data_IF_886609044223
#
_entry.id   IF_886609044223
#
_cell.length_a   1.000
_cell.length_b   1.000
_cell.length_c   1.000
_cell.angle_alpha   90.00
_cell.angle_beta   90.00
_cell.angle_gamma   90.00
#
_symmetry.space_group_name_H-M   'P 1'
#
loop_
_entity.id
_entity.type
_entity.pdbx_description
1 polymer ?
#
# COMPACT_ATOMS: atom_id res chain seq x y z
N UNK A 1 68.08 19.39 36.16
CA UNK A 1 67.00 18.69 36.08
C UNK A 1 66.24 18.79 37.46
N UNK A 2 64.85 19.51 37.29
CA UNK A 2 63.99 19.73 38.46
C UNK A 2 63.32 18.72 38.47
N UNK A 3 62.85 18.34 39.99
CA UNK A 3 61.61 17.01 40.15
C UNK A 3 60.45 17.63 40.04
N UNK A 4 59.65 16.49 39.68
CA UNK A 4 58.25 17.03 39.53
C UNK A 4 57.58 17.66 40.59
N UNK A 5 56.71 18.38 40.86
CA UNK A 5 55.90 19.10 42.28
C UNK A 5 54.56 17.61 42.22
N UNK A 6 54.44 17.67 43.85
CA UNK A 6 53.57 16.68 44.29
C UNK A 6 52.40 17.64 44.61
N UNK A 7 51.25 17.32 43.37
CA UNK A 7 49.72 17.88 43.97
C UNK A 7 49.70 17.63 45.20
N UNK A 8 48.78 18.15 45.96
CA UNK A 8 48.86 17.46 47.51
C UNK A 8 47.40 17.54 47.88
N UNK A 9 46.51 16.14 48.16
CA UNK A 9 44.95 16.64 48.52
C UNK A 9 44.54 17.92 48.82
N UNK A 10 45.25 18.42 49.51
CA UNK A 10 44.48 20.43 49.52
C UNK A 10 44.66 21.26 48.68
N UNK A 11 45.36 20.88 47.56
CA UNK A 11 44.96 21.98 46.46
C UNK A 11 43.97 21.04 45.46
N UNK A 12 43.69 19.71 45.37
CA UNK A 12 42.49 18.97 44.71
C UNK A 12 41.31 19.25 45.31
N UNK A 13 41.17 19.82 46.79
CA UNK A 13 39.54 20.01 47.42
C UNK A 13 39.49 21.55 47.51
N UNK A 14 40.55 22.17 47.15
CA UNK A 14 40.24 23.91 47.10
C UNK A 14 40.22 23.97 45.41
N UNK A 15 39.87 23.41 44.53
CA UNK A 15 39.91 23.59 43.11
C UNK A 15 38.68 22.87 43.08
N UNK A 16 37.81 22.36 43.73
CA UNK A 16 36.89 21.53 43.62
C UNK A 16 35.89 22.27 44.04
N UNK A 17 35.87 23.98 44.99
CA UNK A 17 34.32 24.70 45.82
C UNK A 17 33.93 25.36 44.65
N UNK A 18 34.70 25.89 43.37
CA UNK A 18 34.17 26.85 42.64
C UNK A 18 33.40 26.69 41.48
N UNK A 19 32.88 25.56 41.08
CA UNK A 19 32.03 25.16 40.48
C UNK A 19 30.37 24.31 40.40
N UNK A 20 29.55 25.18 41.27
CA UNK A 20 28.83 24.81 41.78
C UNK A 20 27.93 26.18 41.83
N UNK A 21 27.61 26.38 40.46
CA UNK A 21 26.19 27.70 40.37
C UNK A 21 25.43 26.37 39.41
N UNK A 22 24.20 26.07 39.77
CA UNK A 22 23.77 24.69 39.71
C UNK A 22 22.48 26.27 39.17
N UNK A 23 22.83 26.71 38.00
CA UNK A 23 21.07 26.85 37.24
C UNK A 23 20.60 25.59 36.83
N UNK A 24 19.12 25.60 37.93
CA UNK A 24 18.24 25.03 37.55
C UNK A 24 17.50 25.25 36.36
N UNK A 25 18.35 24.12 35.24
CA UNK A 25 17.83 24.30 33.72
C UNK A 25 16.10 23.58 34.00
N UNK A 26 15.24 23.84 34.85
CA UNK A 26 13.95 23.14 33.99
C UNK A 26 14.40 22.29 33.04
N UNK A 27 13.96 20.78 32.75
CA UNK A 27 13.84 19.80 32.01
C UNK A 27 12.76 20.59 30.78
N UNK A 28 13.02 21.35 30.49
CA UNK A 28 11.46 21.62 28.91
C UNK A 28 11.33 19.76 28.78
N UNK A 29 10.08 19.74 29.04
CA UNK A 29 9.64 18.27 28.15
C UNK A 29 9.17 19.01 26.74
N UNK A 30 10.22 18.68 25.92
CA UNK A 30 10.06 18.69 24.55
C UNK A 30 9.48 17.51 24.34
N UNK A 31 8.26 18.06 24.12
CA UNK A 31 6.71 16.83 23.65
C UNK A 31 7.36 16.17 22.18
N UNK A 32 8.10 15.19 22.43
CA UNK A 32 8.44 14.31 21.26
C UNK A 32 7.36 14.78 20.07
N UNK A 33 8.07 15.09 19.31
CA UNK A 33 6.98 15.18 18.15
C UNK A 33 6.63 13.95 17.44
N UNK A 34 5.62 13.54 17.54
CA UNK A 34 5.59 11.86 17.10
C UNK A 34 5.69 12.53 15.65
N UNK A 35 6.90 11.56 15.06
CA UNK A 35 7.30 11.84 13.56
C UNK A 35 5.79 11.45 13.07
N UNK A 36 5.50 11.61 11.83
CA UNK A 36 4.46 11.35 10.97
C UNK A 36 4.47 9.94 11.35
N UNK A 37 3.37 9.27 10.99
CA UNK A 37 3.23 7.89 10.63
C UNK A 37 4.05 7.20 9.26
N UNK A 38 5.21 6.69 9.56
CA UNK A 38 5.61 6.52 8.12
C UNK A 38 4.97 6.09 7.14
N UNK A 39 3.69 5.12 6.89
CA UNK A 39 3.07 4.93 5.82
C UNK A 39 0.88 5.24 6.12
N UNK A 40 0.46 6.03 5.42
CA UNK A 40 -0.77 5.88 5.29
C UNK A 40 -1.25 4.50 5.25
N UNK A 41 -2.02 4.30 5.91
CA UNK A 41 -3.15 3.32 6.12
C UNK A 41 -4.21 3.60 4.86
N UNK A 42 -4.84 2.92 4.62
CA UNK A 42 -6.13 3.32 3.65
C UNK A 42 -7.27 1.91 3.42
N UNK A 43 -7.83 1.59 3.09
CA UNK A 43 -8.92 0.32 2.42
C UNK A 43 -9.41 0.78 1.14
N UNK A 44 -9.24 -1.00 -0.04
CA UNK A 44 -10.03 -0.88 -0.86
C UNK A 44 -11.89 -1.09 -0.48
N UNK A 45 -11.97 0.35 -1.20
CA UNK A 45 -13.47 0.75 -1.48
C UNK A 45 -14.68 0.04 -1.75
N UNK A 46 -13.96 -1.15 -2.37
CA UNK A 46 -14.71 -2.10 -2.90
C UNK A 46 -15.94 -2.84 -2.59
N UNK A 47 -15.45 -3.12 -0.95
CA UNK A 47 -17.11 -3.66 -0.24
C UNK A 47 -17.66 -3.02 0.31
N UNK A 48 -17.83 -1.53 -0.10
CA UNK A 48 -18.86 -0.88 0.31
C UNK A 48 -18.89 0.62 -0.98
N UNK A 49 -18.55 -0.07 -2.13
CA UNK A 49 -18.27 0.72 -3.54
C UNK A 49 -20.24 1.50 -3.07
N UNK A 50 -21.20 0.89 -2.85
CA UNK A 50 -22.49 1.11 -3.37
C UNK A 50 -23.10 2.54 -2.20
N UNK A 51 -21.80 2.87 -1.48
CA UNK A 51 -22.32 4.42 -0.82
C UNK A 51 -21.79 5.34 -1.55
N UNK A 52 -22.63 6.61 -1.52
CA UNK A 52 -22.49 7.75 -2.25
C UNK A 52 -21.18 8.54 -1.21
N UNK A 53 -20.49 9.55 -2.11
CA UNK A 53 -19.46 10.22 -1.41
C UNK A 53 -19.54 10.90 -0.15
N UNK A 54 -20.30 11.12 0.52
CA UNK A 54 -20.49 11.39 1.89
C UNK A 54 -20.35 10.18 2.82
N UNK A 55 -21.45 9.17 2.55
CA UNK A 55 -21.52 8.65 3.11
C UNK A 55 -19.98 7.29 3.24
N UNK A 56 -18.66 7.12 2.19
CA UNK A 56 -17.68 6.69 2.04
C UNK A 56 -16.79 7.45 3.07
N UNK A 57 -16.93 8.63 2.74
CA UNK A 57 -16.14 9.74 3.59
C UNK A 57 -16.44 9.46 4.90
N UNK A 58 -17.94 9.42 5.88
CA UNK A 58 -17.82 9.26 7.17
C UNK A 58 -17.82 7.64 7.42
N UNK A 59 -17.84 6.70 6.34
CA UNK A 59 -16.82 5.39 7.02
C UNK A 59 -15.98 5.31 7.23
N UNK A 60 -15.01 5.83 6.33
CA UNK A 60 -13.36 6.01 6.62
C UNK A 60 -12.90 6.75 7.41
N UNK A 61 -13.55 7.66 7.83
CA UNK A 61 -13.29 8.24 9.30
C UNK A 61 -13.71 8.13 10.29
N UNK A 62 -15.05 7.18 10.66
CA UNK A 62 -15.03 6.11 11.40
C UNK A 62 -14.35 5.14 12.12
N UNK A 63 -13.85 4.48 10.74
CA UNK A 63 -12.70 3.28 11.07
C UNK A 63 -11.57 3.64 11.40
N UNK A 64 -10.83 5.14 10.63
CA UNK A 64 -10.25 5.43 11.23
C UNK A 64 -8.72 5.22 10.03
N UNK A 65 -9.17 4.92 8.82
CA UNK A 65 -8.33 4.98 7.93
C UNK A 65 -7.66 6.37 7.39
N UNK A 66 -6.76 6.33 6.83
CA UNK A 66 -6.05 7.98 5.92
C UNK A 66 -6.86 8.42 5.13
N UNK A 67 -7.72 7.05 3.79
CA UNK A 67 -8.19 7.42 2.61
C UNK A 67 -8.32 6.27 2.57
N UNK A 68 -8.48 6.38 0.84
CA UNK A 68 -9.09 4.89 0.11
C UNK A 68 -8.46 4.81 -0.93
N UNK A 69 -8.77 3.48 -1.42
CA UNK A 69 -8.11 3.09 -2.67
C UNK A 69 -9.39 3.07 -3.55
N UNK A 70 -9.88 4.32 -4.78
CA UNK A 70 -10.78 4.36 -5.30
C UNK A 70 -11.08 2.90 -6.42
N UNK A 71 -11.95 2.29 -6.34
CA UNK A 71 -12.29 1.64 -7.96
C UNK A 71 -13.29 2.79 -8.93
N UNK A 72 -12.58 3.06 -10.06
CA UNK A 72 -12.94 3.60 -11.00
C UNK A 72 -12.86 2.57 -12.42
N UNK A 73 -14.25 2.08 -12.45
CA UNK A 73 -14.37 0.77 -13.24
C UNK A 73 -15.47 0.58 -13.24
N UNK A 74 -15.49 -0.34 -14.41
CA UNK A 74 -17.36 -0.79 -15.08
C UNK A 74 -17.93 -1.71 -14.56
N UNK A 75 -17.08 -2.80 -13.59
CA UNK A 75 -17.12 -4.14 -13.26
C UNK A 75 -16.63 -3.71 -11.35
N UNK A 76 -17.69 -4.17 -10.91
CA UNK A 76 -17.92 -3.44 -9.49
C UNK A 76 -16.82 -2.53 -8.61
N UNK A 77 -17.03 -1.31 -10.12
CA UNK A 77 -16.72 0.79 -9.65
C UNK A 77 -17.41 1.21 -8.24
N UNK A 78 -16.51 1.94 -7.84
CA UNK A 78 -17.42 2.75 -6.81
C UNK A 78 -18.02 4.23 -7.67
N UNK A 79 -17.36 4.29 -8.86
CA UNK A 79 -16.75 5.41 -10.13
C UNK A 79 -16.87 4.47 -11.61
N UNK A 80 -18.08 4.95 -12.41
CA UNK A 80 -18.27 4.48 -13.64
C UNK A 80 -16.69 5.50 -14.31
N UNK A 81 -16.12 4.59 -15.31
CA UNK A 81 -14.91 5.21 -16.10
C UNK A 81 -15.52 6.67 -16.91
N UNK A 82 -16.75 6.63 -17.27
CA UNK A 82 -17.21 7.51 -18.45
C UNK A 82 -17.46 8.83 -17.92
N UNK A 83 -18.25 8.54 -16.57
CA UNK A 83 -18.31 9.86 -15.51
C UNK A 83 -17.19 10.18 -14.85
N UNK A 84 -16.26 9.61 -14.61
CA UNK A 84 -14.80 9.94 -13.97
C UNK A 84 -14.69 11.56 -13.47
N UNK A 85 -14.95 12.43 -14.64
CA UNK A 85 -14.76 13.52 -14.05
C UNK A 85 -16.16 14.69 -13.90
N UNK A 86 -16.57 13.77 -13.69
CA UNK A 86 -18.21 14.02 -12.43
C UNK A 86 -17.92 13.39 -10.86
N UNK A 87 -17.79 12.63 -11.12
CA UNK A 87 -17.73 11.64 -9.77
C UNK A 87 -16.59 11.70 -8.57
N UNK A 88 -15.70 11.72 -9.36
CA UNK A 88 -14.19 11.00 -9.07
C UNK A 88 -14.36 12.52 -7.87
N UNK A 89 -13.85 13.47 -8.71
CA UNK A 89 -14.16 15.10 -7.95
C UNK A 89 -14.37 15.25 -6.29
N UNK A 90 -16.37 14.45 -6.79
CA UNK A 90 -17.27 14.85 -5.66
C UNK A 90 -16.67 13.63 -4.51
N UNK A 91 -15.91 12.84 -4.79
CA UNK A 91 -15.63 11.22 -3.71
C UNK A 91 -14.60 12.14 -2.72
N UNK A 92 -13.03 13.13 -3.95
CA UNK A 92 -11.79 14.03 -3.30
C UNK A 92 -12.76 14.95 -2.27
N UNK A 93 -13.60 15.33 -2.72
CA UNK A 93 -14.28 16.67 -1.97
C UNK A 93 -14.73 16.08 -0.87
N UNK A 94 -15.19 14.80 -0.37
CA UNK A 94 -15.95 14.16 0.39
C UNK A 94 -15.12 14.20 1.59
N UNK A 95 -14.24 13.47 1.10
CA UNK A 95 -12.80 12.96 1.51
C UNK A 95 -12.07 13.86 2.23
N UNK A 96 -11.81 15.17 1.43
CA UNK A 96 -10.79 16.33 1.97
C UNK A 96 -11.73 17.02 3.04
N UNK A 97 -13.13 17.08 3.25
CA UNK A 97 -13.93 17.90 4.34
C UNK A 97 -13.62 16.96 5.86
N UNK A 98 -13.41 15.07 5.80
CA UNK A 98 -12.95 14.95 6.04
C UNK A 98 -11.48 14.23 7.16
N UNK A 99 -10.85 15.06 6.55
CA UNK A 99 -9.31 15.14 6.53
C UNK A 99 -8.93 14.23 6.09
N UNK A 100 -9.58 13.20 5.14
CA UNK A 100 -9.08 12.13 4.35
C UNK A 100 -8.81 12.28 2.72
N UNK A 101 -8.81 11.26 2.02
CA UNK A 101 -8.06 10.83 0.39
C UNK A 101 -8.47 10.15 -0.31
N UNK A 102 -8.59 10.51 -1.79
CA UNK A 102 -8.09 9.41 -2.24
C UNK A 102 -6.84 9.37 -2.38
N UNK A 103 -6.32 8.13 -2.29
CA UNK A 103 -4.68 7.75 -2.27
C UNK A 103 -4.00 7.32 -3.85
N UNK A 104 -5.00 6.26 -4.17
CA UNK A 104 -5.19 5.10 -5.37
C UNK A 104 -6.61 5.61 -5.83
N UNK A 105 -6.84 4.93 -7.44
CA UNK A 105 -7.59 4.97 -8.29
C UNK A 105 -7.34 3.91 -9.04
N UNK A 106 -7.89 2.50 -8.67
CA UNK A 106 -8.20 1.32 -9.12
C UNK A 106 -8.83 1.36 -10.39
N UNK A 107 -8.24 0.89 -11.79
CA UNK A 107 -8.74 0.69 -12.43
C UNK A 107 -9.16 -0.70 -13.25
N UNK A 108 -9.23 -0.58 -14.65
CA UNK A 108 -9.45 -1.85 -15.66
C UNK A 108 -8.14 -1.79 -16.97
N UNK A 109 -7.51 -0.63 -16.68
CA UNK A 109 -6.67 -0.22 -17.79
C UNK A 109 -5.43 -1.08 -17.98
N UNK A 110 -5.05 -1.49 -19.24
CA UNK A 110 -3.99 -2.23 -19.22
C UNK A 110 -3.32 -1.71 -20.56
N UNK A 111 -3.98 -0.93 -21.32
CA UNK A 111 -3.18 0.28 -22.35
C UNK A 111 -3.81 1.25 -22.59
N UNK A 112 -3.69 1.86 -23.46
CA UNK A 112 -3.84 3.37 -23.76
C UNK A 112 -5.06 3.47 -24.77
N UNK A 113 -5.92 4.32 -24.77
CA UNK A 113 -7.14 3.81 -25.40
C UNK A 113 -7.78 5.24 -24.45
N UNK A 114 -8.83 6.09 -25.39
CA UNK A 114 -9.03 7.54 -25.22
C UNK A 114 -9.85 7.67 -23.55
N UNK A 115 -10.86 6.38 -23.02
CA UNK A 115 -10.98 6.17 -21.36
C UNK A 115 -10.26 6.02 -21.13
N UNK A 116 -9.03 5.26 -21.24
CA UNK A 116 -8.04 5.28 -20.20
C UNK A 116 -7.15 6.76 -19.67
N UNK A 117 -6.83 7.09 -21.00
CA UNK A 117 -6.69 8.75 -20.88
C UNK A 117 -6.99 9.62 -20.27
N UNK A 118 -8.87 9.69 -20.87
CA UNK A 118 -9.36 10.80 -19.70
C UNK A 118 -9.62 10.30 -18.35
N UNK A 119 -9.15 8.97 -17.74
CA UNK A 119 -9.66 8.60 -16.70
C UNK A 119 -8.23 8.95 -16.05
N UNK A 120 -7.05 8.57 -16.26
CA UNK A 120 -5.32 9.32 -16.12
C UNK A 120 -5.64 10.46 -15.95
N UNK A 121 -5.74 11.38 -16.89
CA UNK A 121 -5.89 12.91 -16.89
C UNK A 121 -6.78 13.46 -15.99
N UNK A 122 -7.87 12.78 -15.67
CA UNK A 122 -8.56 13.29 -14.46
C UNK A 122 -8.25 12.80 -13.11
N UNK A 123 -7.49 11.79 -13.25
CA UNK A 123 -7.11 11.53 -11.46
C UNK A 123 -5.60 11.96 -11.16
N UNK A 124 -4.84 12.34 -12.72
CA UNK A 124 -3.49 13.66 -12.46
C UNK A 124 -3.97 15.19 -12.02
N UNK A 125 -5.19 15.55 -12.67
CA UNK A 125 -5.76 16.51 -12.25
C UNK A 125 -6.06 17.31 -10.86
N UNK A 126 -6.91 16.09 -10.33
CA UNK A 126 -7.16 15.93 -8.58
C UNK A 126 -5.99 15.96 -7.95
N UNK A 127 -4.93 15.61 -8.42
CA UNK A 127 -3.80 15.91 -7.83
C UNK A 127 -3.32 14.23 -6.99
N UNK A 128 -3.93 13.42 -7.63
CA UNK A 128 -3.91 11.45 -6.79
C UNK A 128 -2.80 11.14 -7.92
N UNK A 129 -1.91 10.50 -7.11
CA UNK A 129 -0.32 10.49 -7.68
C UNK A 129 -0.35 8.60 -8.13
N UNK A 130 -1.52 8.06 -7.96
CA UNK A 130 -1.17 6.84 -7.69
C UNK A 130 -2.39 6.23 -8.53
N UNK A 131 -1.89 5.13 -9.57
CA UNK A 131 -3.54 3.97 -9.74
C UNK A 131 -2.83 2.73 -9.53
N UNK A 132 -3.78 1.76 -9.77
CA UNK A 132 -3.65 0.43 -9.86
C UNK A 132 -4.51 0.03 -11.24
N UNK A 133 -3.02 -0.76 -12.11
CA UNK A 133 -4.12 -1.11 -13.39
C UNK A 133 -5.14 -2.30 -13.50
N UNK A 134 -5.56 -2.61 -14.80
CA UNK A 134 -6.59 -3.63 -14.97
C UNK A 134 -5.56 -5.16 -14.88
N UNK A 135 -6.40 -6.21 -15.02
CA UNK A 135 -5.59 -7.18 -15.06
C UNK A 135 -5.37 -7.57 -16.24
N UNK A 136 -4.57 -8.77 -16.69
CA UNK A 136 -4.73 -9.96 -18.22
C UNK A 136 -4.89 -11.22 -18.02
N UNK A 137 -5.28 -11.99 -18.82
CA UNK A 137 -5.30 -13.47 -18.57
C UNK A 137 -4.69 -14.02 -19.71
N UNK A 138 -3.69 -15.14 -19.30
CA UNK A 138 -3.27 -15.95 -20.40
C UNK A 138 -4.50 -16.49 -20.90
N UNK A 139 -4.40 -17.30 -22.28
CA UNK A 139 -4.91 -17.82 -22.67
C UNK A 139 -4.39 -19.04 -23.61
N UNK A 140 -5.03 -20.19 -23.50
CA UNK A 140 -4.67 -21.44 -24.20
C UNK A 140 -4.06 -21.48 -25.62
N UNK A 141 -4.43 -20.39 -26.75
CA UNK A 141 -4.50 -20.05 -28.48
C UNK A 141 -3.08 -19.05 -28.08
N UNK A 142 -2.34 -18.93 -27.05
CA UNK A 142 -1.50 -17.85 -26.94
C UNK A 142 -0.26 -18.33 -26.24
N UNK A 143 1.23 -18.14 -27.12
CA UNK A 143 2.31 -18.51 -25.89
C UNK A 143 2.50 -17.60 -24.87
N UNK A 144 2.90 -18.28 -23.79
CA UNK A 144 2.92 -17.29 -22.15
C UNK A 144 3.92 -16.37 -22.57
N UNK A 145 5.31 -16.76 -23.49
CA UNK A 145 6.60 -15.04 -23.94
C UNK A 145 5.56 -14.43 -24.58
N UNK A 146 4.96 -14.71 -24.96
CA UNK A 146 4.40 -13.61 -26.10
C UNK A 146 3.43 -12.86 -25.41
N UNK A 147 2.20 -13.40 -24.21
CA UNK A 147 1.52 -12.63 -23.83
C UNK A 147 2.19 -11.47 -23.04
N UNK A 148 3.34 -12.02 -22.28
CA UNK A 148 4.32 -11.14 -20.90
C UNK A 148 4.96 -10.18 -22.44
N UNK A 149 5.64 -10.07 -23.35
CA UNK A 149 6.16 -9.41 -24.28
C UNK A 149 4.96 -7.95 -24.24
N UNK A 150 3.57 -9.00 -25.08
CA UNK A 150 2.62 -7.74 -25.44
C UNK A 150 2.05 -6.98 -24.27
N UNK A 151 1.83 -7.74 -22.94
CA UNK A 151 1.81 -6.71 -22.32
C UNK A 151 2.74 -5.65 -21.42
N UNK A 152 4.32 -6.26 -21.60
CA UNK A 152 5.49 -4.69 -21.58
C UNK A 152 5.04 -4.25 -22.15
N UNK A 153 5.20 -4.58 -23.80
CA UNK A 153 4.72 -3.25 -24.89
C UNK A 153 4.12 -2.27 -24.16
N UNK A 154 2.86 -2.90 -23.91
CA UNK A 154 1.84 -1.88 -23.24
C UNK A 154 2.04 -0.99 -22.03
N UNK A 155 2.73 -1.69 -21.16
CA UNK A 155 3.26 -1.22 -19.79
C UNK A 155 4.40 0.10 -20.09
N UNK A 156 5.23 -0.31 -21.37
CA UNK A 156 5.90 0.64 -21.67
C UNK A 156 5.61 2.07 -21.76
N UNK A 157 4.39 2.28 -22.85
CA UNK A 157 3.46 3.18 -23.48
C UNK A 157 2.60 3.80 -22.16
N UNK A 158 2.27 2.71 -21.31
CA UNK A 158 1.41 3.52 -19.95
C UNK A 158 2.52 4.33 -19.38
N UNK A 159 4.21 3.94 -18.87
CA UNK A 159 5.22 4.50 -18.40
C UNK A 159 5.17 5.87 -18.97
N UNK A 160 5.37 5.97 -20.15
CA UNK A 160 5.27 7.33 -20.67
C UNK A 160 4.74 8.64 -20.43
N UNK A 161 2.69 7.70 -20.53
CA UNK A 161 1.72 8.72 -20.39
C UNK A 161 1.63 8.98 -18.60
N UNK A 162 2.40 8.40 -17.88
CA UNK A 162 2.50 8.36 -16.09
C UNK A 162 3.55 9.64 -15.92
N UNK A 163 4.56 9.36 -17.21
CA UNK A 163 6.11 10.11 -16.99
C UNK A 163 5.08 11.76 -17.27
N UNK A 164 4.76 11.79 -18.17
CA UNK A 164 3.74 12.91 -18.46
C UNK A 164 2.98 13.94 -17.58
N UNK A 165 2.21 12.92 -17.08
CA UNK A 165 1.14 12.90 -16.45
C UNK A 165 1.40 13.37 -14.49
N UNK A 166 2.66 12.98 -14.63
CA UNK A 166 3.74 12.94 -12.73
C UNK A 166 2.28 11.65 -12.16
N UNK A 167 1.99 10.92 -12.99
CA UNK A 167 1.60 9.39 -12.36
C UNK A 167 2.63 8.46 -11.92
N UNK A 168 2.24 7.59 -11.13
CA UNK A 168 2.60 6.28 -11.09
C UNK A 168 1.75 5.29 -11.01
N UNK A 169 1.66 4.01 -11.95
CA UNK A 169 0.50 2.93 -12.18
C UNK A 169 1.49 1.89 -11.57
N UNK A 170 0.96 0.90 -10.83
CA UNK A 170 1.08 -0.44 -10.17
C UNK A 170 0.06 -1.43 -10.73
N UNK A 171 0.83 -2.55 -11.27
CA UNK A 171 0.49 -3.71 -11.88
C UNK A 171 0.24 -4.68 -10.41
N UNK A 172 -1.32 -4.91 -9.94
CA UNK A 172 -1.29 -5.75 -8.59
C UNK A 172 -1.09 -7.50 -9.23
N UNK A 173 -0.01 -7.72 -8.53
CA UNK A 173 -0.04 -9.33 -8.27
C UNK A 173 -1.53 -10.13 -7.91
N UNK A 174 -1.93 -11.03 -8.66
CA UNK A 174 -3.21 -11.39 -8.60
C UNK A 174 -3.00 -13.10 -8.66
N UNK A 175 -3.52 -13.88 -7.62
CA UNK A 175 -3.88 -15.52 -7.76
C UNK A 175 -4.61 -15.88 -8.53
N UNK A 176 -5.02 -16.38 -9.20
CA UNK A 176 -5.77 -17.63 -10.08
C UNK A 176 -4.68 -18.36 -11.46
N UNK A 177 -5.31 -19.32 -11.97
CA UNK A 177 -4.52 -20.37 -12.96
C UNK A 177 -4.68 -19.40 -14.25
N UNK A 178 -5.34 -18.71 -15.01
CA UNK A 178 -4.18 -17.97 -15.72
C UNK A 178 -4.37 -16.09 -15.97
N UNK A 179 -4.02 -15.98 -14.38
CA UNK A 179 -3.66 -14.22 -14.22
C UNK A 179 -2.29 -14.19 -14.50
N UNK A 180 -1.78 -13.11 -15.21
CA UNK A 180 -0.61 -12.55 -16.08
C UNK A 180 -0.43 -12.29 -14.22
N UNK A 181 0.55 -12.02 -14.41
CA UNK A 181 1.35 -11.75 -12.81
C UNK A 181 1.28 -12.71 -11.57
N UNK A 182 0.42 -13.79 -11.58
CA UNK A 182 0.22 -14.63 -10.50
C UNK A 182 1.46 -15.39 -9.89
N UNK A 183 2.30 -15.89 -11.05
CA UNK A 183 3.37 -15.80 -11.26
C UNK A 183 4.52 -14.75 -11.50
N UNK A 184 5.12 -14.12 -9.84
CA UNK A 184 5.85 -12.47 -9.91
C UNK A 184 6.78 -12.21 -10.94
N UNK A 185 7.57 -13.74 -11.42
CA UNK A 185 8.54 -13.21 -12.85
C UNK A 185 8.06 -12.71 -13.85
N UNK A 186 6.77 -13.10 -13.78
CA UNK A 186 5.83 -12.34 -15.26
C UNK A 186 5.93 -10.28 -15.24
N UNK A 187 5.94 -10.42 -13.85
CA UNK A 187 5.73 -8.52 -13.63
C UNK A 187 7.20 -8.46 -13.53
N UNK A 188 7.90 -9.07 -13.05
CA UNK A 188 9.16 -8.58 -12.92
C UNK A 188 9.93 -8.17 -14.05
N UNK A 189 9.03 -9.55 -15.42
CA UNK A 189 9.97 -9.41 -17.03
C UNK A 189 9.49 -8.42 -17.64
N UNK A 190 8.00 -7.81 -16.86
CA UNK A 190 7.54 -6.94 -18.05
C UNK A 190 8.04 -5.77 -17.54
N UNK A 191 8.67 -4.95 -16.13
CA UNK A 191 8.70 -3.82 -15.96
C UNK A 191 10.14 -3.68 -15.66
N UNK A 192 11.00 -4.68 -14.94
CA UNK A 192 12.50 -4.69 -15.06
C UNK A 192 13.27 -3.43 -15.27
N UNK A 193 12.75 -2.83 -16.71
CA UNK A 193 13.63 -2.49 -17.52
C UNK A 193 13.05 -0.63 -17.57
N UNK A 194 11.59 -0.28 -16.70
CA UNK A 194 10.80 0.68 -16.52
C UNK A 194 11.01 1.71 -15.54
N UNK A 195 11.22 2.86 -15.53
CA UNK A 195 11.30 3.68 -14.26
C UNK A 195 10.40 3.44 -13.40
N UNK A 196 10.37 2.85 -11.80
CA UNK A 196 9.57 2.75 -10.70
C UNK A 196 8.53 3.96 -10.36
N UNK A 197 9.50 5.26 -10.75
CA UNK A 197 8.22 6.26 -10.22
C UNK A 197 7.37 6.54 -11.17
N UNK A 198 6.87 5.40 -12.63
CA UNK A 198 6.30 5.73 -13.28
C UNK A 198 5.84 4.59 -13.03
N UNK A 199 6.09 3.61 -13.37
CA UNK A 199 5.41 2.16 -13.61
C UNK A 199 5.85 0.93 -12.24
N UNK A 200 4.93 0.60 -11.55
CA UNK A 200 5.56 -0.47 -10.66
C UNK A 200 5.05 -1.50 -10.06
N UNK A 201 4.66 -2.11 -9.23
CA UNK A 201 3.50 -3.08 -8.76
C UNK A 201 2.88 -2.51 -7.27
N UNK A 202 1.73 -2.88 -7.10
CA UNK A 202 0.53 -2.80 -6.08
C UNK A 202 0.86 -4.43 -5.61
N UNK A 203 1.84 -4.58 -4.59
CA UNK A 203 1.92 -5.65 -3.97
C UNK A 203 1.57 -6.65 -2.94
N UNK A 204 0.70 -7.19 -3.31
CA UNK A 204 0.04 -7.58 -2.32
C UNK A 204 0.39 -9.52 -1.95
N UNK A 205 0.51 -8.95 -0.78
CA UNK A 205 1.33 -9.93 0.03
C UNK A 205 0.40 -11.21 0.08
N UNK A 206 -0.93 -11.26 0.10
CA UNK A 206 -1.81 -12.67 0.08
C UNK A 206 -1.59 -13.13 -1.04
N UNK A 207 -2.05 -13.32 -1.93
CA UNK A 207 -1.62 -13.57 -3.38
C UNK A 207 -0.39 -13.82 -3.76
N UNK A 208 0.71 -12.65 -2.91
CA UNK A 208 1.96 -13.31 -3.30
C UNK A 208 2.61 -14.65 -2.30
N UNK A 209 1.80 -14.67 -0.80
CA UNK A 209 1.99 -16.19 -0.22
C UNK A 209 0.86 -17.04 -0.73
N UNK A 210 0.27 -16.96 -1.50
CA UNK A 210 -0.88 -18.45 -2.09
C UNK A 210 -0.04 -18.96 -3.22
N UNK A 211 0.47 -17.40 -4.04
CA UNK A 211 1.01 -18.23 -5.53
C UNK A 211 2.37 -18.45 -5.03
N UNK A 212 3.04 -18.21 -4.44
CA UNK A 212 5.00 -18.34 -3.90
C UNK A 212 4.75 -19.55 -2.90
N UNK A 213 3.69 -19.54 -2.05
CA UNK A 213 3.94 -20.19 -0.66
C UNK A 213 5.35 -20.08 -0.19
N UNK A 214 5.99 -20.96 0.25
CA UNK A 214 7.81 -20.82 0.80
C UNK A 214 8.32 -19.64 -0.43
N UNK A 215 8.75 -19.50 -1.19
CA UNK A 215 9.24 -18.80 -1.84
C UNK A 215 8.45 -17.20 -1.88
N UNK A 216 7.65 -16.57 -1.77
CA UNK A 216 6.78 -15.54 -1.46
C UNK A 216 8.28 -14.03 -1.19
N UNK A 217 9.29 -14.65 -0.21
CA UNK A 217 9.99 -13.69 0.46
C UNK A 217 11.29 -13.22 -0.73
N UNK A 218 11.15 -14.32 -1.82
CA UNK A 218 12.43 -14.38 -2.43
C UNK A 218 11.55 -13.47 -3.72
N UNK A 219 10.59 -13.46 -4.10
CA UNK A 219 9.77 -12.65 -4.89
C UNK A 219 9.25 -11.29 -4.43
N UNK A 220 8.91 -11.07 -3.22
CA UNK A 220 8.72 -9.56 -2.41
C UNK A 220 9.73 -8.92 -2.05
N UNK A 221 11.22 -9.55 -2.41
CA UNK A 221 12.79 -8.74 -2.38
C UNK A 221 13.23 -8.44 -4.09
N UNK A 222 12.84 -9.48 -4.98
CA UNK A 222 12.93 -9.15 -6.15
C UNK A 222 11.97 -7.79 -7.04
N UNK A 223 10.87 -7.75 -6.36
CA UNK A 223 9.71 -6.69 -6.52
C UNK A 223 9.91 -5.71 -5.53
N UNK A 224 10.47 -5.63 -4.28
CA UNK A 224 10.83 -4.46 -3.83
C UNK A 224 11.05 -2.82 -4.24
N UNK A 225 12.67 -2.87 -5.23
CA UNK A 225 12.24 -1.47 -5.95
C UNK A 225 11.20 -1.16 -6.88
N UNK A 226 10.22 -1.40 -7.03
CA UNK A 226 9.00 -1.37 -8.11
C UNK A 226 8.17 -1.10 -7.03
N UNK A 227 8.05 -1.45 -5.44
CA UNK A 227 6.79 -0.90 -4.91
C UNK A 227 5.97 0.52 -4.93
N UNK A 228 4.89 0.80 -5.51
CA UNK A 228 4.13 1.73 -5.59
C UNK A 228 3.26 1.60 -4.37
N UNK A 229 2.68 0.34 -4.50
CA UNK A 229 1.65 -0.04 -2.83
C UNK A 229 2.05 -1.11 -2.04
N UNK A 230 1.94 -1.53 -1.07
CA UNK A 230 1.30 -2.47 -0.62
C UNK A 230 -0.06 -2.84 0.08
N UNK A 231 -0.78 -4.02 -0.90
CA UNK A 231 -1.54 -4.75 -0.20
C UNK A 231 -1.82 -5.82 0.65
N UNK A 232 -3.10 -5.73 1.55
CA UNK A 232 -2.82 -6.43 3.21
C UNK A 232 -4.33 -7.02 2.76
N UNK A 233 -4.30 -8.06 2.51
CA UNK A 233 -5.07 -9.52 2.88
C UNK A 233 -4.98 -10.92 3.48
N UNK A 234 -5.36 -11.68 3.97
CA UNK A 234 -5.05 -12.60 4.24
C UNK A 234 -5.98 -13.84 4.07
N UNK A 235 -5.58 -15.23 4.03
CA UNK A 235 -6.11 -16.29 3.69
C UNK A 235 -6.18 -17.69 4.65
N UNK A 236 -6.60 -18.52 4.57
CA UNK A 236 -6.22 -19.66 5.26
C UNK A 236 -6.92 -21.05 4.00
N UNK A 237 -5.90 -22.03 4.32
CA UNK A 237 -6.43 -23.35 3.78
C UNK A 237 -7.86 -24.02 4.27
N UNK A 238 -8.06 -24.47 3.59
CA UNK A 238 -9.80 -24.96 3.85
C UNK A 238 -9.63 -26.31 3.22
N UNK A 239 -9.85 -27.46 3.88
CA UNK A 239 -10.32 -28.67 2.83
C UNK A 239 -12.32 -28.67 2.38
N UNK A 240 -12.22 -28.48 1.42
CA UNK A 240 -13.50 -28.42 0.78
C UNK A 240 -13.99 -30.09 -0.05
N UNK A 241 -14.91 -30.07 -0.52
CA UNK A 241 -15.59 -31.19 -1.54
C UNK A 241 -14.16 -31.26 -2.62
N UNK A 242 -13.64 -30.09 -2.98
CA UNK A 242 -13.16 -29.88 -3.84
C UNK A 242 -11.42 -30.17 -3.82
N UNK A 243 -11.33 -30.22 -2.58
CA UNK A 243 -9.52 -30.72 -2.15
C UNK A 243 -9.64 -29.13 -1.02
N UNK A 244 -8.51 -29.18 -1.19
CA UNK A 244 -7.61 -28.14 -0.56
C UNK A 244 -7.82 -26.29 -1.09
N UNK A 245 -8.52 -25.70 -0.76
CA UNK A 245 -9.01 -24.13 -1.33
C UNK A 245 -8.22 -23.00 -0.17
N UNK A 246 -7.89 -21.94 -1.01
CA UNK A 246 -7.46 -20.95 0.06
C UNK A 246 -9.08 -19.97 -0.01
N UNK A 247 -9.48 -20.14 1.24
CA UNK A 247 -10.40 -19.11 1.75
C UNK A 247 -9.88 -17.51 2.56
N UNK A 248 -10.39 -16.48 2.10
CA UNK A 248 -9.61 -14.98 2.71
C UNK A 248 -10.53 -14.88 4.00
N UNK A 249 -9.78 -14.38 4.64
CA UNK A 249 -9.96 -14.25 6.10
C UNK A 249 -9.39 -12.97 6.65
N UNK A 250 -10.13 -12.47 8.13
CA UNK A 250 -9.61 -11.24 8.70
C UNK A 250 -8.16 -11.37 8.28
N UNK A 251 -7.37 -10.20 8.65
CA UNK A 251 -5.72 -9.99 8.54
C UNK A 251 -5.19 -10.83 9.89
N UNK A 252 -4.47 -11.22 9.39
CA UNK A 252 -3.69 -11.71 10.96
C UNK A 252 -4.27 -13.09 11.26
N UNK A 253 -5.02 -13.63 10.18
CA UNK A 253 -5.73 -14.66 11.11
C UNK A 253 -5.56 -16.04 9.90
N UNK A 254 -4.68 -15.57 8.97
CA UNK A 254 -4.07 -16.51 8.10
C UNK A 254 -2.80 -17.31 7.51
N UNK A 255 -2.26 -17.60 6.78
CA UNK A 255 -1.26 -17.37 5.89
C UNK A 255 -0.45 -16.48 6.07
N UNK A 256 -0.47 -15.31 5.85
CA UNK A 256 0.29 -14.28 6.11
C UNK A 256 1.20 -14.10 6.80
N UNK A 257 2.89 -13.97 6.92
CA UNK A 257 3.28 -14.06 7.85
C UNK A 257 3.60 -12.42 8.66
N UNK A 258 3.81 -12.01 9.51
CA UNK A 258 3.79 -10.83 10.25
C UNK A 258 5.29 -10.26 10.20
N UNK A 259 6.52 -11.43 9.44
CA UNK A 259 7.73 -10.86 9.15
C UNK A 259 7.72 -10.35 7.60
N UNK A 260 6.81 -10.13 7.04
CA UNK A 260 6.45 -9.22 5.78
C UNK A 260 6.57 -7.70 6.15
N UNK A 261 5.49 -7.32 7.23
CA UNK A 261 5.74 -5.91 7.70
C UNK A 261 6.86 -5.78 8.17
N UNK A 262 7.68 -6.69 9.22
CA UNK A 262 8.87 -6.51 9.50
C UNK A 262 10.04 -6.17 8.77
N UNK A 263 9.98 -6.60 7.88
CA UNK A 263 11.04 -6.20 6.83
C UNK A 263 10.54 -5.08 5.74
N UNK A 264 9.46 -5.00 5.57
CA UNK A 264 8.51 -3.54 5.09
C UNK A 264 9.17 -2.38 5.49
N UNK A 265 9.13 -2.59 6.82
CA UNK A 265 9.28 -1.32 8.34
C UNK A 265 11.21 -1.06 7.86
N UNK A 266 11.94 -2.27 7.49
CA UNK A 266 12.93 -2.63 7.49
C UNK A 266 13.90 -1.47 6.38
N UNK A 267 12.91 -1.52 5.09
CA UNK A 267 13.21 -1.28 4.00
C UNK A 267 12.91 0.38 3.88
N UNK A 268 13.23 1.15 2.56
CA UNK A 268 13.23 2.33 2.58
C UNK A 268 11.54 2.82 1.70
N UNK A 269 10.78 1.99 1.44
CA UNK A 269 9.33 2.00 1.10
C UNK A 269 8.74 2.79 1.80
N UNK A 270 8.06 3.75 1.58
CA UNK A 270 7.37 4.55 2.41
C UNK A 270 5.52 5.37 1.33
N UNK A 271 5.27 4.19 0.68
CA UNK A 271 4.66 4.03 0.03
C UNK A 271 2.53 4.07 0.97
N UNK A 272 1.47 3.95 0.35
CA UNK A 272 0.55 3.43 0.80
C UNK A 272 0.26 1.90 1.50
N UNK A 273 -0.13 1.54 2.13
CA UNK A 273 -0.83 0.36 2.66
C UNK A 273 -2.28 0.50 2.13
N UNK A 274 -3.17 -0.53 1.65
CA UNK A 274 -4.13 -0.87 1.27
C UNK A 274 -4.86 -1.69 1.96
N UNK A 275 -5.76 -1.91 2.52
CA UNK A 275 -6.46 -3.12 3.26
C UNK A 275 -7.49 -3.52 2.23
N UNK A 276 -7.73 -5.01 1.91
CA UNK A 276 -8.46 -5.58 0.90
C UNK A 276 -9.14 -6.62 1.75
N UNK A 277 -10.39 -6.35 2.27
CA UNK A 277 -11.74 -6.47 3.22
C UNK A 277 -12.38 -7.63 2.03
N UNK A 278 -11.94 -8.81 1.17
CA UNK A 278 -12.36 -9.82 0.32
C UNK A 278 -12.76 -11.12 0.88
N UNK A 279 -13.18 -11.22 2.26
CA UNK A 279 -13.90 -12.30 2.76
C UNK A 279 -15.16 -12.24 3.20
N UNK A 280 -15.54 -13.58 3.02
CA UNK A 280 -17.12 -13.90 2.88
C UNK A 280 -17.93 -13.91 4.25
N UNK A 281 -16.59 -13.91 4.95
CA UNK A 281 -17.64 -13.35 6.39
C UNK A 281 -17.13 -12.07 7.19
N UNK A 282 -17.04 -10.75 6.42
CA UNK A 282 -16.74 -9.91 6.18
C UNK A 282 -18.12 -9.14 7.11
N UNK A 283 -19.12 -9.40 6.47
CA UNK A 283 -20.47 -9.24 7.00
C UNK A 283 -20.97 -7.59 6.27
N UNK A 284 -21.79 -6.85 6.94
CA UNK A 284 -23.00 -5.81 6.25
C UNK A 284 -23.13 -5.06 7.60
N UNK A 285 -23.33 -3.87 6.79
CA UNK A 285 -23.67 -2.52 8.31
C UNK A 285 -22.43 -2.60 9.27
N UNK A 286 -23.04 -2.67 10.92
CA UNK A 286 -22.38 -2.62 11.95
C UNK A 286 -21.19 -3.86 11.73
N UNK A 287 -21.50 -5.38 11.28
CA UNK A 287 -20.44 -5.96 11.47
C UNK A 287 -19.02 -5.98 10.55
N UNK A 288 -19.51 -5.27 9.80
CA UNK A 288 -18.55 -5.08 8.45
C UNK A 288 -17.91 -3.91 8.98
N UNK A 289 -18.35 -2.56 9.83
CA UNK A 289 -17.45 -1.62 10.51
C UNK A 289 -16.84 -2.88 11.46
N UNK A 290 -17.30 -3.38 12.15
CA UNK A 290 -16.37 -3.88 13.37
C UNK A 290 -14.87 -4.70 12.82
N UNK A 291 -15.32 -5.85 11.60
CA UNK A 291 -14.12 -6.55 11.13
C UNK A 291 -13.40 -5.61 10.53
N UNK A 292 -13.53 -4.24 9.78
CA UNK A 292 -12.52 -3.84 9.10
C UNK A 292 -11.82 -3.08 10.03
N UNK A 293 -12.41 -2.37 11.34
CA UNK A 293 -11.87 -1.74 12.21
C UNK A 293 -10.95 -2.86 13.12
N UNK A 294 -11.09 -4.20 13.24
CA UNK A 294 -10.67 -5.66 14.05
C UNK A 294 -8.95 -5.67 13.10
N UNK A 295 -9.50 -5.50 11.55
CA UNK A 295 -8.14 -5.88 10.52
C UNK A 295 -7.57 -4.46 11.19
N UNK A 296 -7.79 -3.29 10.94
CA UNK A 296 -6.82 -1.93 11.03
C UNK A 296 -6.07 -2.03 12.46
N UNK A 297 -6.65 -2.45 13.64
CA UNK A 297 -5.96 -2.87 14.81
C UNK A 297 -5.22 -3.89 15.14
N UNK A 298 -5.02 -4.66 13.87
CA UNK A 298 -4.29 -6.43 14.28
C UNK A 298 -3.09 -5.50 12.98
N UNK A 299 -3.36 -4.64 11.85
CA UNK A 299 -2.13 -3.93 11.16
C UNK A 299 -1.52 -3.21 12.06
N UNK A 300 -1.94 -2.20 13.10
CA UNK A 300 -1.12 -1.39 14.13
C UNK A 300 -0.67 -2.29 14.87
N UNK A 301 -0.95 -3.48 15.38
CA UNK A 301 -0.38 -4.17 16.01
C UNK A 301 1.21 -4.91 15.32
N UNK A 302 0.84 -5.16 13.98
CA UNK A 302 2.01 -5.68 13.15
C UNK A 302 3.30 -4.79 12.99
N UNK A 303 2.94 -3.39 12.64
CA UNK A 303 3.35 -2.11 12.28
C UNK A 303 4.20 -1.92 13.96
N UNK A 304 3.91 -1.77 15.00
CA UNK A 304 4.31 -1.85 16.43
C UNK A 304 5.90 -2.34 16.46
#
# INVERSE_FOLDING_TARGET
>A
MNPPSHITRRDFVAKAALATAFTAVAPSLARAETAAPRFKIIAFSKPFAKLNADDTADLVADVGWDGIECPVRAVAGQIAPERVEEDLPKMVEALKKRGKEVTIVTTEITKIDPLAEKVLRTTAKLGIKKYRLGFVKYTEDKPVPETVREVGAALKDLAALNHELGLQGGWQNHSGANMVGAPLWDIWTMIKDLDPRDLGVCFDIGHATLEGGLSWPIQARLLAPFYVAVYLKDFRWEKTDKGWEPVWCNFGEGAVHQSFLTKLKASSFAGPLSQHHEYKTLGTGPEMIANMKKDLAKLHEWLA
#
